data_IF_831449400435
#
_entry.id   IF_831449400435
#
_cell.length_a   1.000
_cell.length_b   1.000
_cell.length_c   1.000
_cell.angle_alpha   90.00
_cell.angle_beta   90.00
_cell.angle_gamma   90.00
#
_symmetry.space_group_name_H-M   'P 1'
#
loop_
_entity.id
_entity.type
_entity.pdbx_description
1 polymer ?
#
# COMPACT_ATOMS: atom_id res chain seq x y z
N UNK A 1 18.28 -12.15 -24.18
CA UNK A 1 18.30 -11.58 -22.85
C UNK A 1 18.13 -12.55 -22.06
N UNK A 2 18.31 -12.81 -20.49
CA UNK A 2 18.09 -14.12 -19.54
C UNK A 2 16.87 -13.79 -18.96
N UNK A 3 15.67 -13.95 -18.87
CA UNK A 3 14.46 -13.76 -17.49
C UNK A 3 14.89 -13.92 -16.32
N UNK A 4 14.68 -13.47 -15.79
CA UNK A 4 14.75 -13.98 -14.03
C UNK A 4 13.70 -13.22 -13.34
N UNK A 5 13.30 -14.32 -12.89
CA UNK A 5 11.99 -14.24 -11.84
C UNK A 5 12.81 -13.67 -10.51
N UNK A 6 12.05 -12.74 -9.64
CA UNK A 6 12.23 -12.58 -7.95
C UNK A 6 10.81 -12.47 -7.06
N UNK A 7 11.32 -12.84 -6.20
CA UNK A 7 10.38 -12.56 -5.30
C UNK A 7 10.50 -11.72 -3.85
N UNK A 8 9.36 -10.59 -3.38
CA UNK A 8 9.60 -9.55 -2.76
C UNK A 8 10.05 -10.72 -1.02
N UNK A 9 11.13 -10.80 -0.50
CA UNK A 9 11.87 -11.63 1.11
C UNK A 9 11.36 -10.61 2.01
N UNK A 10 10.82 -9.46 2.27
CA UNK A 10 10.88 -8.39 3.26
C UNK A 10 11.36 -7.50 3.35
N UNK A 11 12.63 -7.56 2.48
CA UNK A 11 13.80 -6.58 2.49
C UNK A 11 14.34 -6.29 1.04
N UNK A 12 13.97 -6.84 0.07
CA UNK A 12 14.91 -7.01 -1.21
C UNK A 12 13.76 -7.73 -2.62
N UNK A 13 14.27 -7.99 -3.39
CA UNK A 13 13.67 -8.46 -4.32
C UNK A 13 15.24 -9.91 -4.88
N UNK A 14 14.68 -10.51 -4.50
CA UNK A 14 15.67 -12.34 -4.39
C UNK A 14 15.20 -12.98 -5.55
N UNK A 15 16.03 -13.59 -6.53
CA UNK A 15 15.84 -14.94 -6.88
C UNK A 15 15.41 -15.53 -7.13
N UNK A 16 14.22 -16.76 -7.69
CA UNK A 16 14.61 -17.95 -7.76
C UNK A 16 15.47 -19.19 -7.90
N UNK A 17 15.88 -19.69 -6.85
CA UNK A 17 16.51 -21.07 -7.76
C UNK A 17 16.49 -21.28 -8.79
N UNK A 18 17.64 -21.85 -9.84
CA UNK A 18 17.87 -22.66 -11.01
C UNK A 18 16.77 -23.39 -11.04
N UNK A 19 16.10 -24.58 -10.75
CA UNK A 19 14.90 -25.30 -10.75
C UNK A 19 13.55 -24.30 -10.93
N UNK A 20 13.37 -23.65 -9.91
CA UNK A 20 11.83 -22.88 -9.94
C UNK A 20 11.78 -21.55 -11.17
N UNK A 21 13.41 -21.15 -11.18
CA UNK A 21 13.35 -20.36 -12.26
C UNK A 21 13.29 -20.94 -14.38
N UNK A 22 13.53 -22.17 -14.04
CA UNK A 22 13.15 -23.24 -15.09
C UNK A 22 11.84 -23.33 -15.23
N UNK A 23 11.22 -23.86 -14.45
CA UNK A 23 10.12 -23.90 -14.03
C UNK A 23 8.94 -22.94 -14.44
N UNK A 24 9.13 -21.77 -13.94
CA UNK A 24 8.58 -20.25 -14.37
C UNK A 24 9.00 -20.02 -15.92
N UNK A 25 9.95 -19.94 -16.51
CA UNK A 25 10.79 -19.60 -17.32
C UNK A 25 9.72 -20.82 -18.59
N UNK A 26 9.30 -22.27 -18.04
CA UNK A 26 9.05 -22.76 -18.89
C UNK A 26 7.35 -22.72 -19.04
N UNK A 27 6.71 -22.08 -18.05
CA UNK A 27 5.16 -21.67 -17.90
C UNK A 27 5.35 -20.63 -18.44
N UNK A 28 6.03 -19.68 -18.81
CA UNK A 28 5.70 -19.05 -19.51
C UNK A 28 5.99 -18.72 -20.83
N UNK A 29 6.15 -19.19 -21.36
CA UNK A 29 6.27 -19.84 -23.06
C UNK A 29 4.92 -20.84 -23.18
N UNK A 30 4.35 -21.44 -22.22
CA UNK A 30 3.24 -22.28 -22.44
C UNK A 30 1.77 -21.24 -23.17
N UNK A 31 1.04 -21.64 -23.92
CA UNK A 31 -0.46 -20.88 -23.98
C UNK A 31 -1.57 -21.61 -23.88
N UNK A 32 -2.73 -21.31 -23.55
CA UNK A 32 -2.68 -19.92 -22.60
C UNK A 32 -1.73 -19.92 -21.12
N UNK A 33 -1.44 -18.80 -20.94
CA UNK A 33 0.10 -19.08 -19.57
C UNK A 33 -1.18 -19.21 -18.61
N UNK A 34 -0.63 -20.62 -17.77
CA UNK A 34 -1.10 -20.84 -16.39
C UNK A 34 -1.39 -19.81 -15.62
N UNK A 35 -2.51 -19.91 -14.54
CA UNK A 35 -2.68 -18.93 -13.67
C UNK A 35 -1.99 -18.84 -12.84
N UNK A 36 -1.86 -20.31 -12.33
CA UNK A 36 -0.93 -20.83 -10.88
C UNK A 36 0.32 -22.11 -11.27
N UNK A 37 1.36 -21.34 -10.82
CA UNK A 37 2.60 -22.35 -11.28
C UNK A 37 2.95 -22.98 -9.76
N UNK A 38 2.91 -24.30 -10.39
CA UNK A 38 3.54 -25.37 -8.48
C UNK A 38 5.34 -24.68 -9.15
N UNK A 39 5.99 -24.15 -7.90
CA UNK A 39 7.27 -24.30 -7.33
C UNK A 39 7.93 -25.80 -7.01
N UNK A 40 8.91 -26.63 -7.82
CA UNK A 40 9.56 -27.87 -7.37
C UNK A 40 9.92 -28.02 -5.99
N UNK A 41 9.33 -28.76 -5.35
CA UNK A 41 10.18 -28.74 -3.98
C UNK A 41 10.20 -27.71 -3.10
N UNK A 42 8.81 -27.45 -3.33
CA UNK A 42 8.75 -25.57 -2.33
C UNK A 42 7.16 -26.06 -2.13
N UNK A 43 7.00 -25.14 -1.08
CA UNK A 43 5.96 -24.93 -0.23
C UNK A 43 5.08 -23.92 -1.21
N UNK A 44 5.16 -23.60 -2.05
CA UNK A 44 4.50 -22.13 -2.42
C UNK A 44 4.43 -22.37 -3.77
N UNK A 45 3.65 -21.55 -4.10
CA UNK A 45 3.01 -21.48 -5.48
C UNK A 45 2.82 -20.32 -5.93
N UNK A 46 2.86 -19.65 -7.38
CA UNK A 46 2.97 -18.48 -8.15
C UNK A 46 1.38 -18.58 -8.65
N UNK A 47 0.69 -17.31 -8.19
CA UNK A 47 -0.68 -17.23 -8.32
C UNK A 47 -0.73 -15.97 -9.07
N UNK A 48 -2.13 -15.93 -9.99
CA UNK A 48 -1.74 -14.95 -11.37
C UNK A 48 -0.53 -15.04 -12.20
N UNK A 49 0.26 -15.86 -12.58
CA UNK A 49 0.95 -16.41 -13.14
C UNK A 49 1.24 -15.43 -14.78
N UNK A 50 -0.18 -15.81 -15.26
CA UNK A 50 -0.38 -14.79 -16.42
C UNK A 50 -0.69 -13.34 -16.40
N UNK A 51 -0.31 -13.29 -15.40
CA UNK A 51 -0.51 -11.46 -15.38
C UNK A 51 1.29 -11.22 -14.84
N UNK A 52 2.05 -12.29 -14.75
CA UNK A 52 3.34 -12.17 -14.17
C UNK A 52 4.58 -10.53 -14.79
N UNK A 53 4.15 -10.33 -16.16
CA UNK A 53 4.50 -9.23 -17.02
C UNK A 53 4.15 -7.92 -16.76
N UNK A 54 2.99 -7.78 -16.08
CA UNK A 54 2.33 -7.03 -15.66
C UNK A 54 2.25 -6.37 -13.93
N UNK A 55 3.24 -7.48 -13.51
CA UNK A 55 3.58 -6.81 -11.95
C UNK A 55 2.14 -7.55 -11.14
N UNK A 56 1.70 -8.17 -11.46
CA UNK A 56 0.65 -8.95 -10.59
C UNK A 56 0.49 -10.08 -10.06
N UNK A 57 1.83 -11.16 -10.28
CA UNK A 57 1.76 -11.93 -9.71
C UNK A 57 2.28 -12.04 -8.26
N UNK A 58 1.91 -13.41 -7.65
CA UNK A 58 2.29 -13.39 -6.20
C UNK A 58 2.67 -14.71 -5.87
N UNK A 59 3.77 -15.14 -5.01
CA UNK A 59 4.09 -16.22 -4.48
C UNK A 59 3.04 -16.53 -3.42
N UNK A 60 2.48 -17.44 -3.08
CA UNK A 60 1.32 -17.45 -2.01
C UNK A 60 1.65 -18.83 -1.48
N UNK A 61 2.33 -19.16 -0.21
CA UNK A 61 2.38 -20.06 0.62
C UNK A 61 1.32 -20.71 1.01
N UNK A 62 1.29 -22.22 0.82
CA UNK A 62 0.11 -23.48 0.57
C UNK A 62 -0.39 -23.47 1.71
N UNK A 63 0.72 -23.63 2.94
CA UNK A 63 0.21 -23.77 4.30
C UNK A 63 -0.58 -22.30 5.35
N UNK A 64 0.47 -21.61 4.99
CA UNK A 64 -0.22 -19.99 5.44
C UNK A 64 -0.95 -19.13 4.70
N UNK A 65 -1.11 -19.10 3.68
CA UNK A 65 -1.79 -18.53 2.66
C UNK A 65 -1.09 -16.99 2.47
N UNK A 66 -0.32 -16.67 3.37
CA UNK A 66 0.71 -15.56 2.93
C UNK A 66 1.32 -15.62 1.71
N UNK A 67 1.17 -14.53 0.70
CA UNK A 67 1.52 -13.73 0.41
C UNK A 67 2.66 -12.83 -0.11
N UNK A 68 3.51 -13.25 -1.03
CA UNK A 68 4.28 -12.28 -1.14
C UNK A 68 4.94 -11.67 -2.78
N UNK A 69 5.39 -10.40 -3.26
CA UNK A 69 4.98 -10.00 -4.60
C UNK A 69 6.59 -10.57 -5.70
N UNK A 70 5.73 -11.32 -6.93
CA UNK A 70 6.56 -11.43 -8.09
C UNK A 70 6.48 -10.69 -9.52
N UNK A 71 8.31 -10.72 -9.27
CA UNK A 71 8.29 -9.71 -10.69
C UNK A 71 9.51 -10.52 -11.70
N UNK A 72 9.51 -10.29 -12.53
CA UNK A 72 10.23 -10.45 -13.61
C UNK A 72 11.68 -9.44 -13.27
N UNK A 73 12.98 -8.90 -13.22
CA UNK A 73 14.02 -8.46 -13.14
C UNK A 73 13.97 -7.52 -14.20
N UNK A 74 13.92 -6.60 -14.13
CA UNK A 74 14.14 -5.39 -15.52
C UNK A 74 15.79 -5.06 -15.74
N UNK A 75 16.13 -4.86 -16.68
CA UNK A 75 15.34 -4.80 -18.03
C UNK A 75 15.30 -6.31 -18.50
N UNK A 76 13.67 -6.24 -19.20
CA UNK A 76 13.25 -7.74 -19.63
C UNK A 76 12.91 -7.39 -20.91
N UNK A 77 13.31 -8.69 -21.92
CA UNK A 77 12.32 -8.68 -23.03
C UNK A 77 11.92 -9.90 -23.41
N UNK A 78 10.31 -9.94 -23.15
CA UNK A 78 9.67 -11.40 -23.41
C UNK A 78 9.74 -12.24 -24.95
N UNK A 79 9.27 -13.05 -24.50
CA UNK A 79 9.59 -14.04 -26.37
C UNK A 79 8.48 -13.86 -27.04
N UNK A 80 8.55 -12.76 -28.35
CA UNK A 80 7.23 -11.91 -29.31
C UNK A 80 6.66 -11.21 -28.88
N UNK A 81 7.41 -10.39 -27.80
CA UNK A 81 7.37 -9.19 -27.46
C UNK A 81 8.07 -8.19 -28.44
N UNK A 82 7.39 -7.20 -28.73
CA UNK A 82 7.99 -6.05 -29.78
C UNK A 82 8.89 -5.35 -28.59
N UNK A 83 10.15 -4.81 -29.09
CA UNK A 83 10.96 -3.96 -28.51
C UNK A 83 10.22 -2.47 -28.24
N UNK A 84 10.08 -2.30 -26.78
CA UNK A 84 9.18 -0.71 -26.87
C UNK A 84 10.07 0.20 -27.54
N UNK A 85 9.46 1.08 -28.84
CA UNK A 85 10.01 2.05 -29.13
C UNK A 85 10.42 2.83 -28.16
N UNK A 86 9.32 3.57 -27.56
CA UNK A 86 9.32 4.33 -25.89
C UNK A 86 10.38 4.12 -25.47
N UNK A 87 11.40 3.19 -25.13
CA UNK A 87 12.41 2.78 -24.52
C UNK A 87 13.74 3.65 -25.09
N UNK A 88 13.90 4.47 -26.38
CA UNK A 88 14.80 4.62 -27.15
C UNK A 88 14.36 5.95 -27.33
N UNK A 89 13.06 6.67 -26.65
CA UNK A 89 13.38 8.06 -27.02
C UNK A 89 13.71 8.58 -25.80
N UNK A 90 13.30 8.32 -24.86
CA UNK A 90 13.21 8.95 -23.13
C UNK A 90 14.85 9.62 -23.32
N UNK A 91 14.49 11.15 -22.92
CA UNK A 91 15.51 11.96 -22.18
C UNK A 91 16.30 10.97 -21.22
N UNK A 92 17.94 10.94 -21.52
CA UNK A 92 18.90 10.74 -20.16
C UNK A 92 18.49 11.04 -18.75
N UNK A 93 18.05 12.42 -19.20
CA UNK A 93 17.83 13.02 -17.47
C UNK A 93 16.18 13.01 -17.29
N UNK A 94 15.82 11.89 -17.58
CA UNK A 94 14.47 11.48 -16.88
C UNK A 94 14.33 11.07 -15.84
N UNK A 95 13.18 11.91 -14.65
CA UNK A 95 13.25 12.09 -13.15
C UNK A 95 11.86 11.73 -13.13
N UNK A 96 11.23 10.39 -12.07
CA UNK A 96 9.97 10.25 -11.51
C UNK A 96 9.88 11.26 -10.45
N UNK A 97 8.90 11.59 -10.24
CA UNK A 97 8.67 13.19 -9.08
C UNK A 97 7.05 12.48 -8.61
N UNK A 98 7.09 12.37 -7.35
CA UNK A 98 5.50 12.09 -6.97
C UNK A 98 5.12 13.74 -6.33
N UNK A 99 3.62 13.97 -6.31
CA UNK A 99 3.04 15.00 -5.63
C UNK A 99 3.14 15.06 -4.38
N UNK A 100 3.60 15.53 -3.56
CA UNK A 100 3.26 16.13 -2.16
C UNK A 100 2.70 17.22 -2.09
N UNK A 101 1.72 17.79 -0.70
CA UNK A 101 0.96 18.57 -0.39
C UNK A 101 -0.42 18.53 -1.04
N UNK A 102 -1.48 19.31 -0.34
CA UNK A 102 -2.59 18.78 -0.21
C UNK A 102 -2.79 19.42 -1.50
N UNK A 103 -2.48 20.29 -2.44
CA UNK A 103 -2.86 21.02 -3.73
C UNK A 103 -1.95 20.36 -4.91
N UNK A 104 -0.89 19.33 -4.03
CA UNK A 104 0.12 19.27 -5.86
C UNK A 104 1.05 19.99 -5.85
N UNK A 105 1.31 20.86 -4.79
CA UNK A 105 2.09 22.27 -4.91
C UNK A 105 3.80 21.62 -5.36
N UNK A 106 4.04 20.25 -4.37
CA UNK A 106 5.59 20.14 -4.63
C UNK A 106 5.45 18.87 -4.81
N UNK A 107 6.77 19.16 -5.97
CA UNK A 107 7.16 17.72 -6.66
C UNK A 107 8.56 17.13 -5.73
N UNK A 108 8.46 15.58 -5.41
CA UNK A 108 9.37 15.19 -4.80
C UNK A 108 9.65 14.19 -5.21
N UNK A 109 11.10 13.95 -5.75
CA UNK A 109 11.70 12.96 -7.06
C UNK A 109 11.97 11.30 -5.75
N UNK A 110 11.92 10.32 -6.50
CA UNK A 110 11.91 9.87 -6.17
C UNK A 110 13.54 9.01 -5.82
N UNK A 111 14.06 8.52 -4.73
CA UNK A 111 15.10 7.91 -4.54
C UNK A 111 16.12 7.13 -5.93
N UNK A 112 17.48 8.18 -5.82
CA UNK A 112 18.38 7.69 -7.08
C UNK A 112 18.41 5.87 -7.46
N UNK A 113 18.15 4.94 -6.18
CA UNK A 113 18.22 3.46 -6.79
C UNK A 113 16.94 3.34 -7.33
N UNK A 114 15.26 3.93 -6.86
CA UNK A 114 14.14 3.31 -7.31
C UNK A 114 14.12 3.98 -8.96
N UNK A 115 14.92 5.43 -8.57
CA UNK A 115 14.39 6.61 -10.61
C UNK A 115 15.41 5.11 -11.43
N UNK A 116 16.82 4.62 -10.98
CA UNK A 116 17.29 3.93 -11.75
C UNK A 116 16.92 2.30 -11.97
N UNK A 117 15.39 1.92 -11.27
CA UNK A 117 14.89 0.67 -11.28
C UNK A 117 13.53 1.08 -12.15
N UNK A 118 13.00 2.49 -12.29
CA UNK A 118 11.76 2.46 -13.30
C UNK A 118 12.28 2.65 -14.35
N UNK A 119 13.51 3.50 -14.65
CA UNK A 119 14.20 3.28 -16.38
C UNK A 119 14.25 2.03 -16.61
N UNK A 120 14.66 1.11 -16.14
CA UNK A 120 14.52 -0.28 -16.37
C UNK A 120 13.48 -0.67 -16.89
N UNK A 121 12.49 -0.61 -16.13
CA UNK A 121 11.13 -1.31 -16.57
C UNK A 121 10.99 -0.31 -17.62
N UNK A 122 10.96 1.08 -17.84
CA UNK A 122 10.44 1.54 -19.68
C UNK A 122 11.42 1.04 -20.36
N UNK A 123 12.35 0.15 -20.32
CA UNK A 123 13.25 -0.32 -21.49
C UNK A 123 13.06 -1.87 -21.40
N UNK A 124 11.85 -2.24 -20.49
CA UNK A 124 11.04 -3.72 -20.72
C UNK A 124 10.31 -3.72 -21.68
N UNK A 125 9.60 -5.36 -22.21
CA UNK A 125 8.76 -5.61 -22.72
C UNK A 125 8.36 -6.36 -22.97
N UNK A 126 6.69 -6.73 -22.52
CA UNK A 126 5.62 -5.47 -22.59
C UNK A 126 6.50 -4.94 -21.10
N UNK A 127 5.75 -3.35 -20.97
CA UNK A 127 6.00 -2.46 -19.98
C UNK A 127 5.51 -3.15 -18.93
N UNK A 128 5.58 -3.19 -17.54
CA UNK A 128 4.52 -3.64 -16.71
C UNK A 128 3.66 -2.39 -16.65
N UNK A 129 2.10 -2.89 -15.85
CA UNK A 129 0.86 -2.04 -15.41
C UNK A 129 1.41 -1.46 -13.96
N UNK A 130 1.96 -2.46 -13.21
CA UNK A 130 2.33 -2.15 -11.88
C UNK A 130 3.63 -2.57 -11.48
N UNK A 131 4.50 -1.64 -10.66
CA UNK A 131 5.77 -1.83 -10.21
C UNK A 131 5.79 -2.13 -8.50
N UNK A 132 5.76 -2.75 -7.84
CA UNK A 132 5.92 -2.58 -6.51
C UNK A 132 7.13 -2.53 -5.89
N UNK A 133 7.36 -1.75 -5.16
CA UNK A 133 8.19 -1.29 -4.32
C UNK A 133 8.22 -0.71 -2.52
N UNK A 134 9.25 -0.34 -2.04
CA UNK A 134 9.35 0.12 -0.79
C UNK A 134 9.98 1.69 -0.40
N UNK A 135 9.44 1.78 -0.14
CA UNK A 135 10.00 3.48 0.56
C UNK A 135 9.55 4.21 1.66
N UNK A 136 10.50 4.40 2.83
CA UNK A 136 10.92 5.02 3.94
C UNK A 136 10.12 3.81 4.77
N UNK A 137 10.15 2.47 4.65
CA UNK A 137 8.97 1.48 5.43
C UNK A 137 7.49 1.26 5.19
N UNK A 138 7.38 1.57 4.22
CA UNK A 138 6.25 2.02 3.63
C UNK A 138 6.26 0.74 1.93
N UNK A 139 5.13 0.02 2.07
CA UNK A 139 4.89 -0.47 0.74
C UNK A 139 4.21 0.20 -0.08
N UNK A 140 4.59 0.14 -1.04
CA UNK A 140 3.49 1.16 -2.45
C UNK A 140 3.99 0.37 -3.63
N UNK A 141 2.81 0.69 -4.06
CA UNK A 141 2.52 0.38 -6.05
C UNK A 141 2.50 1.39 -6.96
N UNK A 142 3.39 1.09 -7.75
CA UNK A 142 3.00 2.23 -8.92
C UNK A 142 2.75 2.22 -9.98
N UNK A 143 1.38 2.45 -10.57
CA UNK A 143 0.57 2.15 -11.43
C UNK A 143 0.79 2.95 -12.59
N UNK A 144 0.29 2.53 -14.09
CA UNK A 144 0.12 3.27 -15.29
C UNK A 144 1.22 2.98 -16.01
N UNK A 145 2.54 2.85 -16.09
CA UNK A 145 3.38 2.41 -16.36
C UNK A 145 3.49 1.79 -18.05
N UNK A 146 3.17 1.24 -18.13
CA UNK A 146 2.50 0.85 -19.44
C UNK A 146 1.90 1.71 -20.53
N UNK A 147 0.90 2.56 -19.84
CA UNK A 147 -0.04 3.92 -20.39
C UNK A 147 1.73 4.95 -20.70
N UNK A 148 2.51 4.89 -20.67
CA UNK A 148 3.50 5.88 -20.50
C UNK A 148 3.48 6.29 -22.14
N UNK A 149 3.02 7.17 -22.71
CA UNK A 149 3.20 7.31 -23.99
C UNK A 149 4.48 8.44 -24.44
N UNK A 150 4.22 9.39 -23.51
CA UNK A 150 5.31 10.46 -23.72
C UNK A 150 5.60 11.26 -22.33
N UNK A 151 6.31 12.09 -22.43
CA UNK A 151 6.77 12.81 -20.82
C UNK A 151 5.39 13.68 -19.98
N UNK A 152 4.53 13.48 -20.83
CA UNK A 152 3.17 14.28 -20.36
C UNK A 152 2.35 13.24 -20.17
N UNK A 153 2.26 12.37 -19.97
CA UNK A 153 1.59 11.03 -19.02
C UNK A 153 1.18 11.33 -17.77
N UNK A 154 0.07 11.65 -17.76
CA UNK A 154 -0.56 11.90 -15.94
C UNK A 154 -1.08 10.41 -15.73
N UNK A 155 -0.92 9.25 -16.34
CA UNK A 155 -1.30 7.83 -15.93
C UNK A 155 -0.78 7.48 -14.90
N UNK A 156 0.12 7.82 -14.47
CA UNK A 156 1.03 7.33 -13.28
C UNK A 156 0.54 7.50 -12.03
N UNK A 157 0.49 6.95 -10.93
CA UNK A 157 0.25 7.03 -10.03
C UNK A 157 0.68 5.96 -8.32
N UNK A 158 0.91 6.24 -7.76
CA UNK A 158 1.59 5.68 -6.48
C UNK A 158 0.55 5.50 -5.46
N UNK A 159 0.58 4.26 -5.15
CA UNK A 159 -0.62 3.91 -3.99
C UNK A 159 0.57 3.42 -3.00
N UNK A 160 0.10 3.92 -1.36
CA UNK A 160 0.89 3.05 -0.24
C UNK A 160 -0.23 1.97 0.11
N UNK A 161 0.29 0.98 0.29
CA UNK A 161 -0.25 -0.40 0.14
C UNK A 161 -0.67 -0.31 1.57
N UNK A 162 -0.33 0.68 2.50
CA UNK A 162 -0.45 0.49 3.85
C UNK A 162 -2.24 1.31 4.32
N UNK A 163 -2.29 2.48 3.85
CA UNK A 163 -3.06 3.26 3.97
C UNK A 163 -3.98 3.50 2.53
N UNK A 164 -3.66 3.12 1.84
CA UNK A 164 -4.33 3.13 0.13
C UNK A 164 -4.30 4.38 -0.44
N UNK A 165 -3.58 5.55 0.26
CA UNK A 165 -3.70 7.00 -0.26
C UNK A 165 -2.69 6.97 -1.59
N UNK A 166 -3.45 7.70 -2.47
CA UNK A 166 -3.19 7.61 -4.17
C UNK A 166 -2.26 8.82 -4.09
N UNK A 167 -0.83 8.99 -4.91
CA UNK A 167 -0.22 10.23 -5.01
C UNK A 167 -0.27 10.10 -6.37
N UNK A 168 -0.46 11.04 -7.37
CA UNK A 168 -0.18 11.60 -8.53
C UNK A 168 1.17 11.59 -9.02
N UNK A 169 2.27 10.75 -9.85
CA UNK A 169 3.48 11.03 -10.32
C UNK A 169 3.65 11.20 -11.59
N UNK A 170 4.46 12.53 -12.07
CA UNK A 170 5.19 12.98 -12.83
C UNK A 170 5.94 12.89 -13.40
N UNK A 171 6.73 12.60 -14.81
CA UNK A 171 7.52 12.54 -15.41
C UNK A 171 8.22 13.60 -15.81
N UNK A 172 9.67 14.18 -15.19
CA UNK A 172 10.09 15.61 -15.56
C UNK A 172 11.21 15.35 -16.14
N UNK A 173 12.12 15.98 -16.68
CA UNK A 173 13.06 16.60 -17.35
C UNK A 173 14.22 17.67 -16.79
N UNK A 174 15.64 17.84 -16.48
CA UNK A 174 16.11 18.41 -16.21
C UNK A 174 16.58 18.82 -14.59
N UNK A 175 17.01 19.64 -13.82
CA UNK A 175 17.40 19.42 -12.52
C UNK A 175 16.28 19.48 -11.45
N UNK A 176 16.53 18.73 -10.66
CA UNK A 176 15.43 18.44 -9.20
C UNK A 176 15.09 19.41 -8.88
N UNK A 177 13.62 19.95 -8.69
CA UNK A 177 13.06 20.60 -7.99
C UNK A 177 13.37 20.64 -6.67
N UNK A 178 14.60 21.85 -6.10
CA UNK A 178 15.12 21.53 -4.78
C UNK A 178 13.47 22.26 -4.01
N UNK A 179 13.43 21.06 -3.51
CA UNK A 179 12.45 21.39 -2.05
C UNK A 179 12.79 22.64 -1.37
N UNK A 180 11.94 23.22 -0.94
CA UNK A 180 12.46 24.50 0.00
C UNK A 180 12.84 23.64 0.94
N UNK A 181 13.94 23.97 1.26
CA UNK A 181 14.50 23.21 2.91
C UNK A 181 14.01 25.00 3.73
N UNK A 182 12.44 24.31 4.78
CA UNK A 182 11.79 25.06 5.73
C UNK A 182 12.88 25.69 6.24
N UNK A 183 13.90 26.48 6.57
CA UNK A 183 14.36 27.16 7.83
C UNK A 183 14.17 26.79 9.08
N UNK A 184 14.72 25.49 9.72
CA UNK A 184 14.14 25.38 10.78
C UNK A 184 14.58 26.77 11.81
N UNK A 185 13.57 27.20 12.05
CA UNK A 185 13.55 28.38 12.88
C UNK A 185 13.83 27.64 14.41
N UNK A 186 15.11 28.44 14.57
CA UNK A 186 15.78 27.78 16.12
C UNK A 186 15.06 28.91 17.15
N UNK A 187 14.36 28.49 17.53
CA UNK A 187 13.99 29.41 18.85
C UNK A 187 14.65 29.28 19.77
N UNK A 188 15.86 30.57 19.37
CA UNK A 188 16.74 30.80 20.69
C UNK A 188 15.63 31.53 21.52
N UNK A 189 15.17 30.73 22.22
CA UNK A 189 14.55 31.04 24.01
C UNK A 189 15.43 31.01 25.06
N UNK A 190 16.41 31.07 25.23
CA UNK A 190 16.76 30.41 27.21
C UNK A 190 17.04 32.24 28.10
N UNK A 191 15.73 32.56 28.32
CA UNK A 191 16.06 33.14 29.42
C UNK A 191 16.45 32.43 30.24
N UNK A 192 18.09 32.47 31.27
CA UNK A 192 18.45 32.05 32.58
C UNK A 192 18.08 32.75 33.30
N UNK A 193 17.40 31.86 34.79
CA UNK A 193 18.28 32.12 36.02
C UNK A 193 18.66 30.80 37.14
N UNK A 194 19.00 30.99 37.75
CA UNK A 194 20.66 30.53 38.22
C UNK A 194 21.01 29.22 39.02
N UNK A 195 21.83 28.65 38.84
CA UNK A 195 22.11 27.65 39.41
C UNK A 195 22.37 27.22 40.71
N UNK A 196 21.65 26.28 41.07
CA UNK A 196 22.28 25.96 42.80
C UNK A 196 22.91 24.60 43.09
N UNK A 197 23.60 24.81 43.47
CA UNK A 197 24.73 23.88 43.99
C UNK A 197 23.96 22.71 45.22
N UNK A 198 24.41 21.59 44.79
CA UNK A 198 23.62 20.68 45.68
C UNK A 198 24.09 19.52 45.51
N UNK A 199 25.48 19.54 46.30
CA UNK A 199 26.30 17.88 46.21
C UNK A 199 25.61 17.21 47.20
N UNK A 200 25.18 15.65 47.30
CA UNK A 200 25.27 15.08 48.41
C UNK A 200 25.11 13.35 47.65
N UNK A 201 26.50 12.55 47.74
CA UNK A 201 26.46 10.87 47.73
C UNK A 201 25.04 10.46 48.05
N UNK A 202 24.92 8.70 47.46
CA UNK A 202 24.33 7.74 47.81
C UNK A 202 24.01 6.95 47.23
N UNK A 203 24.69 6.06 47.11
CA UNK A 203 24.66 4.67 46.28
C UNK A 203 23.63 3.37 47.06
N UNK A 204 23.11 3.32 46.21
CA UNK A 204 22.09 2.23 46.75
C UNK A 204 21.66 1.22 45.06
N UNK A 205 22.43 -0.14 45.52
CA UNK A 205 21.81 -1.08 44.75
C UNK A 205 20.55 -1.79 44.63
N UNK A 206 20.03 -2.25 43.56
CA UNK A 206 18.59 -2.74 43.46
C UNK A 206 18.09 -3.77 42.97
N UNK A 207 17.92 -4.81 43.29
CA UNK A 207 17.61 -5.86 42.72
C UNK A 207 16.80 -6.58 41.52
N UNK A 208 17.32 -7.52 40.70
CA UNK A 208 16.43 -8.36 39.45
C UNK A 208 15.08 -8.61 40.46
N UNK A 209 14.16 -8.24 40.17
CA UNK A 209 13.05 -8.62 40.90
C UNK A 209 12.12 -9.76 39.24
N UNK A 210 12.31 -11.02 39.64
CA UNK A 210 11.62 -11.73 38.66
C UNK A 210 9.96 -11.85 38.90
N UNK A 211 9.23 -11.61 37.84
CA UNK A 211 7.88 -11.43 37.38
C UNK A 211 7.47 -12.76 37.18
N UNK A 212 6.84 -13.60 37.74
CA UNK A 212 5.58 -14.37 37.34
C UNK A 212 4.27 -13.92 36.89
N UNK A 213 4.10 -14.01 35.23
CA UNK A 213 2.67 -13.71 34.81
C UNK A 213 1.44 -14.44 35.73
N UNK A 214 0.51 -14.16 35.68
CA UNK A 214 -0.80 -14.42 36.30
C UNK A 214 -1.53 -15.41 34.98
N UNK A 215 -2.06 -16.32 36.02
CA UNK A 215 -3.04 -17.48 34.92
C UNK A 215 -4.54 -16.31 34.07
N UNK A 216 -4.59 -16.67 32.54
CA UNK A 216 -5.75 -16.00 32.25
C UNK A 216 -7.09 -16.21 32.98
N UNK A 217 -7.88 -16.06 33.13
CA UNK A 217 -9.22 -16.29 33.38
C UNK A 217 -9.89 -16.56 31.66
N UNK A 218 -10.70 -17.52 31.24
CA UNK A 218 -11.13 -18.07 30.26
C UNK A 218 -11.52 -17.08 28.91
N UNK A 219 -11.64 -16.94 27.43
CA UNK A 219 -11.09 -16.02 26.37
C UNK A 219 -12.58 -16.44 25.94
N UNK A 220 -13.38 -15.46 25.45
CA UNK A 220 -14.47 -15.64 24.86
C UNK A 220 -13.98 -14.86 23.56
N UNK A 221 -14.38 -15.55 22.21
CA UNK A 221 -13.84 -15.31 21.05
C UNK A 221 -14.31 -14.27 20.21
N UNK A 222 -14.02 -13.65 19.41
CA UNK A 222 -14.10 -13.19 17.83
C UNK A 222 -14.29 -11.31 17.86
N UNK A 223 -13.33 -11.24 16.91
CA UNK A 223 -13.39 -10.11 16.22
C UNK A 223 -12.94 -9.97 15.04
N UNK A 224 -13.92 -10.03 13.87
CA UNK A 224 -13.66 -9.98 12.76
C UNK A 224 -13.93 -8.10 12.11
N UNK A 225 -12.97 -8.24 11.38
CA UNK A 225 -13.45 -6.45 10.60
C UNK A 225 -14.40 -6.59 9.61
N UNK A 226 -15.79 -6.22 9.99
CA UNK A 226 -16.52 -6.01 8.74
C UNK A 226 -16.78 -4.81 8.45
N UNK A 227 -16.48 -4.55 6.64
CA UNK A 227 -16.98 -3.57 5.94
C UNK A 227 -18.60 -3.10 6.79
N UNK A 228 -19.38 -4.05 7.34
CA UNK A 228 -20.77 -3.86 7.64
C UNK A 228 -21.05 -3.36 8.71
N UNK A 229 -19.82 -3.04 9.54
CA UNK A 229 -19.58 -1.77 10.34
C UNK A 229 -19.47 -0.65 10.39
N UNK A 230 -18.65 -0.24 8.82
CA UNK A 230 -18.93 1.20 8.78
C UNK A 230 -20.18 2.71 9.37
N UNK A 231 -19.77 3.23 9.65
CA UNK A 231 -20.36 4.40 10.13
C UNK A 231 -20.14 5.66 8.95
N UNK A 232 -21.39 5.98 8.56
CA UNK A 232 -21.40 7.43 7.65
C UNK A 232 -21.95 8.55 8.70
N UNK A 233 -20.83 9.85 8.48
CA UNK A 233 -21.37 10.74 9.08
C UNK A 233 -21.07 12.39 7.96
N UNK A 234 -22.05 13.13 8.82
CA UNK A 234 -22.09 14.90 8.04
C UNK A 234 -21.84 15.88 9.05
N UNK A 235 -21.07 16.68 8.18
CA UNK A 235 -20.79 17.99 9.38
C UNK A 235 -22.38 18.95 8.97
N UNK A 236 -23.08 19.14 10.11
CA UNK A 236 -24.47 19.97 9.81
C UNK A 236 -24.04 20.84 10.99
N UNK A 237 -24.10 22.46 10.56
CA UNK A 237 -23.08 23.47 11.65
C UNK A 237 -22.72 23.27 12.54
N UNK A 238 -21.44 22.69 12.26
CA UNK A 238 -20.60 22.48 12.10
C UNK A 238 -20.32 21.35 13.69
N UNK A 239 -21.37 20.56 13.95
CA UNK A 239 -21.44 19.28 14.47
C UNK A 239 -21.62 18.10 13.65
N UNK A 240 -20.31 17.21 14.15
CA UNK A 240 -20.45 15.65 13.42
C UNK A 240 -21.53 14.72 13.57
N UNK A 241 -22.45 14.79 13.06
CA UNK A 241 -24.03 13.81 13.23
C UNK A 241 -23.46 12.76 12.44
N UNK A 242 -24.21 11.44 12.94
CA UNK A 242 -24.19 10.16 12.08
C UNK A 242 -25.40 10.18 11.35
N UNK A 243 -25.32 9.66 10.20
CA UNK A 243 -26.45 9.41 9.26
C UNK A 243 -27.56 8.39 9.67
N UNK A 244 -28.57 8.59 9.61
CA UNK A 244 -29.51 7.61 10.16
C UNK A 244 -29.31 6.08 9.40
N UNK A 245 -29.83 5.32 10.05
CA UNK A 245 -29.56 3.83 9.74
C UNK A 245 -29.80 3.18 8.26
N UNK A 246 -30.95 3.95 7.82
CA UNK A 246 -31.31 3.61 6.27
C UNK A 246 -30.53 3.98 5.57
N UNK A 247 -30.24 5.18 5.87
CA UNK A 247 -29.30 5.70 5.07
C UNK A 247 -28.02 5.52 4.71
N UNK A 248 -27.23 4.78 5.93
CA UNK A 248 -26.44 4.42 6.11
C UNK A 248 -26.11 3.15 5.41
N UNK A 249 -26.88 1.94 5.55
CA UNK A 249 -26.96 0.64 4.70
C UNK A 249 -27.22 0.85 3.19
N UNK A 250 -27.74 1.73 3.03
CA UNK A 250 -28.12 2.08 1.19
C UNK A 250 -27.07 2.93 1.07
N UNK A 251 -26.29 3.80 1.39
CA UNK A 251 -24.25 3.87 1.02
C UNK A 251 -24.21 2.72 1.46
N UNK A 252 -23.83 1.68 2.37
CA UNK A 252 -22.74 0.74 2.13
C UNK A 252 -23.21 0.03 1.23
N UNK A 253 -24.30 -0.09 0.83
CA UNK A 253 -24.89 -1.17 -0.50
C UNK A 253 -24.42 -0.56 -1.82
N UNK A 254 -24.27 0.97 -1.89
CA UNK A 254 -23.37 1.75 -3.08
C UNK A 254 -22.21 1.50 -3.09
N UNK A 255 -21.49 1.14 -1.86
CA UNK A 255 -19.85 1.19 -1.63
C UNK A 255 -19.23 0.23 -2.13
N UNK A 256 -19.92 -1.08 -1.74
CA UNK A 256 -19.51 -2.39 -1.58
C UNK A 256 -19.66 -2.47 -3.56
N UNK A 257 -20.60 -1.96 -4.32
CA UNK A 257 -21.19 -2.31 -5.32
C UNK A 257 -19.55 -1.94 -6.60
N UNK A 258 -19.60 -2.89 -7.71
CA UNK A 258 -18.58 -3.16 -8.83
C UNK A 258 -18.38 -1.44 -9.50
N UNK A 259 -19.19 -1.01 -9.60
CA UNK A 259 -19.62 0.12 -10.49
C UNK A 259 -20.43 1.31 -9.05
N UNK A 260 -19.47 2.09 -8.84
CA UNK A 260 -20.11 3.29 -7.96
C UNK A 260 -20.61 4.41 -8.86
N UNK A 261 -21.73 4.64 -8.25
CA UNK A 261 -22.73 5.58 -8.91
C UNK A 261 -21.83 7.12 -7.96
N UNK A 262 -22.05 8.11 -9.26
CA UNK A 262 -21.73 9.43 -8.77
C UNK A 262 -22.65 10.17 -7.98
N UNK A 263 -23.91 10.03 -7.85
CA UNK A 263 -24.81 10.36 -7.07
C UNK A 263 -25.77 9.21 -6.25
N UNK A 264 -25.92 9.35 -5.07
CA UNK A 264 -27.31 8.28 -4.30
C UNK A 264 -27.90 9.52 -3.29
N UNK A 265 -28.74 9.01 -3.87
CA UNK A 265 -30.53 9.92 -3.17
C UNK A 265 -30.84 8.71 -2.58
N UNK A 266 -30.78 9.33 -1.11
CA UNK A 266 -30.74 8.90 0.38
C UNK A 266 -32.42 9.03 0.56
N UNK A 267 -33.14 9.70 -0.49
CA UNK A 267 -34.41 10.20 -0.21
C UNK A 267 -34.72 11.12 1.15
N UNK A 268 -35.44 10.77 1.81
CA UNK A 268 -35.97 12.23 3.11
C UNK A 268 -34.06 12.37 3.70
N UNK A 269 -33.23 11.90 3.35
CA UNK A 269 -31.83 12.47 3.95
C UNK A 269 -31.35 13.03 2.71
N UNK A 270 -31.83 13.27 1.54
CA UNK A 270 -31.59 14.35 0.81
C UNK A 270 -30.33 13.21 -0.29
N UNK A 271 -29.38 14.29 -1.28
CA UNK A 271 -28.64 13.08 -2.50
C UNK A 271 -27.28 13.48 -2.08
N UNK A 272 -26.95 12.65 -1.76
CA UNK A 272 -24.91 12.62 -2.07
C UNK A 272 -24.30 12.46 -3.27
N UNK A 273 -23.43 13.79 -3.06
CA UNK A 273 -23.07 13.77 -4.57
C UNK A 273 -21.27 13.25 -4.57
N UNK A 274 -20.77 13.07 -5.52
CA UNK A 274 -19.41 12.61 -5.61
C UNK A 274 -19.09 11.36 -4.93
N UNK A 275 -19.68 10.38 -4.94
CA UNK A 275 -20.12 9.15 -4.21
C UNK A 275 -18.79 8.18 -4.37
N UNK A 276 -18.58 8.31 -5.77
CA UNK A 276 -17.21 7.39 -6.32
C UNK A 276 -15.70 7.93 -5.97
N UNK A 277 -15.65 8.98 -5.23
CA UNK A 277 -14.66 9.65 -4.49
C UNK A 277 -14.92 9.70 -2.45
N UNK A 278 -15.98 8.43 -2.32
CA UNK A 278 -15.83 8.99 -0.48
C UNK A 278 -14.93 8.66 0.24
N UNK A 279 -14.08 7.93 -0.39
CA UNK A 279 -12.79 7.30 0.40
C UNK A 279 -11.69 8.58 0.64
N UNK A 280 -11.68 9.97 -0.35
CA UNK A 280 -11.10 10.88 -0.66
C UNK A 280 -11.55 12.01 0.54
N UNK A 281 -12.56 11.65 0.89
CA UNK A 281 -13.46 12.53 1.96
C UNK A 281 -13.84 14.06 0.79
N UNK A 282 -14.06 13.47 -0.21
CA UNK A 282 -14.37 15.00 -1.78
C UNK A 282 -16.04 14.78 -1.36
N UNK A 283 -16.88 13.32 -1.12
CA UNK A 283 -17.99 13.79 -1.34
C UNK A 283 -18.99 14.21 -0.19
N UNK A 284 -19.98 14.84 -0.68
CA UNK A 284 -20.86 15.60 -0.05
C UNK A 284 -22.19 15.55 -0.30
N UNK A 285 -22.87 15.56 1.16
CA UNK A 285 -24.47 15.43 1.10
C UNK A 285 -25.13 16.75 0.96
N UNK A 286 -26.56 16.63 0.00
CA UNK A 286 -26.91 17.80 0.09
C UNK A 286 -28.42 17.41 0.21
N UNK A 287 -28.70 18.04 1.22
CA UNK A 287 -30.05 17.92 1.97
C UNK A 287 -30.82 19.90 2.29
N UNK A 288 -31.71 19.73 1.54
CA UNK A 288 -33.18 21.15 2.15
C UNK A 288 -32.02 22.41 1.45
N UNK A 289 -31.33 22.30 0.07
CA UNK A 289 -30.55 22.92 -0.08
C UNK A 289 -28.89 23.16 0.31
N UNK A 290 -28.27 22.72 0.95
CA UNK A 290 -27.46 23.05 2.05
C UNK A 290 -26.73 22.02 1.42
N UNK A 291 -25.17 21.65 1.21
CA UNK A 291 -23.85 21.01 1.19
C UNK A 291 -23.32 20.56 2.40
N UNK A 292 -23.16 19.52 2.46
CA UNK A 292 -22.44 19.20 3.95
C UNK A 292 -21.22 18.17 3.63
N UNK A 293 -20.11 17.94 4.16
CA UNK A 293 -19.68 16.57 3.58
C UNK A 293 -19.70 15.36 4.47
N UNK A 294 -19.64 14.57 3.65
CA UNK A 294 -19.53 13.14 4.11
C UNK A 294 -18.41 12.44 4.08
N UNK A 295 -18.52 12.02 5.49
CA UNK A 295 -17.11 11.15 6.16
C UNK A 295 -18.07 9.94 6.22
N UNK A 296 -17.06 8.65 5.58
CA UNK A 296 -16.92 7.52 6.29
C UNK A 296 -15.91 7.49 7.44
N UNK A 297 -16.64 6.48 8.63
CA UNK A 297 -15.65 6.20 9.70
C UNK A 297 -15.70 4.81 9.61
N UNK A 298 -14.19 3.90 9.36
CA UNK A 298 -14.38 2.60 9.87
C UNK A 298 -14.19 2.47 10.90
N UNK A 299 -14.77 1.38 11.78
CA UNK A 299 -14.52 0.84 13.81
C UNK A 299 -12.40 0.66 13.64
N UNK A 300 -12.41 1.24 14.41
CA UNK A 300 -11.28 1.14 15.26
C UNK A 300 -10.53 -0.60 15.29
N UNK A 301 -9.92 -1.48 14.70
CA UNK A 301 -9.46 -2.72 14.99
C UNK A 301 -9.80 -2.70 16.82
N UNK A 302 -10.58 -3.31 17.28
CA UNK A 302 -10.46 -3.46 18.48
C UNK A 302 -9.16 -4.28 18.83
N UNK A 303 -8.28 -3.57 19.82
CA UNK A 303 -7.40 -4.33 20.49
C UNK A 303 -7.22 -5.28 21.38
N UNK A 304 -7.12 -6.24 20.72
CA UNK A 304 -6.66 -7.66 20.46
C UNK A 304 -5.58 -8.38 21.03
N UNK A 305 -5.37 -9.00 22.12
CA UNK A 305 -4.22 -9.53 22.09
C UNK A 305 -4.26 -10.67 20.91
N UNK A 306 -3.63 -10.58 19.85
CA UNK A 306 -3.37 -12.02 19.35
C UNK A 306 -2.67 -13.26 19.94
N UNK A 307 -3.12 -14.32 20.45
CA UNK A 307 -2.51 -15.17 20.68
C UNK A 307 -1.93 -16.01 19.64
N UNK A 308 -0.90 -16.17 19.16
CA UNK A 308 -0.49 -16.84 18.31
C UNK A 308 -0.49 -18.09 18.96
N UNK A 309 -1.23 -19.55 18.31
CA UNK A 309 -1.03 -20.41 18.46
C UNK A 309 0.21 -20.83 19.19
N UNK A 310 0.27 -22.09 20.33
CA UNK A 310 1.18 -22.25 20.92
C UNK A 310 2.31 -23.28 20.52
N UNK A 311 1.90 -23.83 19.24
CA UNK A 311 3.12 -24.25 18.20
C UNK A 311 3.69 -23.53 17.21
N UNK A 312 3.96 -21.94 17.63
CA UNK A 312 4.58 -21.11 16.72
C UNK A 312 5.63 -20.39 17.97
N UNK A 313 5.79 -21.23 18.85
CA UNK A 313 7.15 -20.96 20.22
C UNK A 313 8.51 -21.09 20.00
N UNK A 314 8.34 -22.12 18.84
CA UNK A 314 10.22 -22.65 18.51
C UNK A 314 10.71 -22.32 17.37
N UNK A 315 9.96 -21.32 16.68
CA UNK A 315 10.55 -20.84 15.27
C UNK A 315 10.74 -19.45 15.22
N UNK A 316 11.81 -19.11 15.71
CA UNK A 316 12.09 -17.81 15.24
C UNK A 316 11.44 -16.36 14.93
N UNK A 317 11.41 -15.62 16.25
CA UNK A 317 10.76 -13.98 16.16
C UNK A 317 10.66 -13.43 14.79
N UNK A 318 9.39 -13.23 14.18
CA UNK A 318 9.79 -11.78 13.16
C UNK A 318 8.31 -11.55 12.71
N UNK A 319 8.04 -10.49 13.89
CA UNK A 319 6.83 -9.20 13.03
C UNK A 319 5.52 -9.87 12.39
N UNK A 320 4.49 -9.25 13.47
CA UNK A 320 2.76 -9.50 13.44
C UNK A 320 3.02 -8.05 12.59
N UNK A 321 3.00 -7.83 11.49
CA UNK A 321 1.67 -7.40 10.82
C UNK A 321 1.11 -8.47 9.30
N UNK A 322 0.61 -8.38 9.06
CA UNK A 322 -0.60 -8.95 7.72
C UNK A 322 -1.48 -10.32 8.55
N UNK A 323 -1.89 -9.98 9.35
CA UNK A 323 -3.51 -11.09 9.48
C UNK A 323 -4.82 -10.20 8.79
N UNK A 324 -5.25 -10.41 7.66
CA UNK A 324 -6.61 -9.62 7.44
C UNK A 324 -7.01 -10.03 5.71
N UNK A 325 -6.96 -11.57 5.78
CA UNK A 325 -8.21 -11.61 4.77
C UNK A 325 -8.54 -12.72 4.41
N UNK A 326 -9.04 -14.40 5.05
CA UNK A 326 -9.91 -14.95 4.82
C UNK A 326 -10.90 -14.84 5.53
N UNK A 327 -12.64 -14.64 4.65
CA UNK A 327 -13.57 -14.17 5.39
C UNK A 327 -14.55 -14.23 3.75
N UNK A 328 -14.99 -14.68 2.96
CA UNK A 328 -16.04 -14.91 2.42
C UNK A 328 -15.69 -16.06 1.78
N UNK A 329 -16.73 -17.25 1.78
CA UNK A 329 -17.06 -18.42 1.09
C UNK A 329 -18.08 -19.56 2.07
N UNK A 330 -18.99 -19.21 2.11
CA UNK A 330 -20.11 -19.89 2.43
C UNK A 330 -21.21 -19.01 1.75
#
# INVERSE_FOLDING_TARGET
MNITFQFWNDSSFESYNPQAQQTLYQSLLQNPRPDEVDLPQSPYVISNFNKVEHGGASQRNKKSGFNRWVRIRPPYLLPGAQPSAAAFALPRDLRFCFEEGRDGSQLVPFSEELQSELKRFLASSPRPSEVYFVAKHSPYLLSGMDQIQDLQSDSLAQVNLKTGFVRRVRITTGPIPRVPQRPYGGAASSHVPPAFSGTASGGRSFQKRSFHPPTPARANSNCSFSVSSAAFFCTVDGRRERLNEAASRLLLRQWIAAERPSEVDLKEDGVVENFEVLEQGRATLRKRGRKTRLEVKLPEPSSGTLRLPEDLDEAEALDMMLTGKALTDQ
#
